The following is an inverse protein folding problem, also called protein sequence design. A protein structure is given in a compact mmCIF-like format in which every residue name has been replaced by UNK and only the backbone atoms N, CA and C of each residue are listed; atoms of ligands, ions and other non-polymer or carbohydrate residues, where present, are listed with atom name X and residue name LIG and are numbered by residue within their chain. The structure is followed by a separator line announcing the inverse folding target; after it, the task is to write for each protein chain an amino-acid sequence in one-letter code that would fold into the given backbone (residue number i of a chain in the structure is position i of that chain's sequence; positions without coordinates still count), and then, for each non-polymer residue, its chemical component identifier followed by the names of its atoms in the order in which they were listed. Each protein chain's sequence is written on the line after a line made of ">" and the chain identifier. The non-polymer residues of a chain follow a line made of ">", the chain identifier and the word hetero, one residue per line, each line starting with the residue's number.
data_IF_275486039119
#
_entry.id   IF_275486039119
#
_cell.length_a   1.000
_cell.length_b   1.000
_cell.length_c   1.000
_cell.angle_alpha   90.00
_cell.angle_beta   90.00
_cell.angle_gamma   90.00
#
_symmetry.space_group_name_H-M   'P 1'
#
loop_
_entity.id
_entity.type
_entity.pdbx_description
1 polymer ?
#
# COMPACT_ATOMS: atom_id res chain seq x y z
N UNK A 1 -23.51 -19.30 27.45
CA UNK A 1 -22.86 -18.73 28.17
C UNK A 1 -21.45 -19.71 28.63
N UNK A 2 -20.53 -19.27 27.91
CA UNK A 2 -19.42 -19.87 28.06
C UNK A 2 -18.14 -19.63 28.67
N UNK A 3 -17.85 -20.41 29.53
CA UNK A 3 -16.94 -20.10 30.74
C UNK A 3 -15.46 -19.34 30.47
N UNK A 4 -14.99 -18.12 31.22
CA UNK A 4 -13.57 -17.70 31.24
C UNK A 4 -12.66 -18.93 31.44
N UNK A 5 -11.69 -19.35 31.07
CA UNK A 5 -10.76 -20.13 30.77
C UNK A 5 -9.75 -18.89 31.80
N UNK A 6 -9.32 -18.73 32.70
CA UNK A 6 -8.30 -17.99 33.26
C UNK A 6 -7.04 -18.88 33.37
N UNK A 7 -6.36 -18.35 31.86
CA UNK A 7 -4.47 -19.63 32.17
C UNK A 7 -3.89 -18.59 32.69
N UNK A 8 -3.01 -19.25 33.81
CA UNK A 8 -1.87 -19.05 34.77
C UNK A 8 -0.95 -18.82 33.87
N UNK A 9 -0.75 -19.40 32.53
CA UNK A 9 0.56 -19.34 32.08
C UNK A 9 0.31 -18.43 30.54
N UNK A 10 0.87 -17.30 30.55
CA UNK A 10 0.84 -16.55 29.25
C UNK A 10 0.73 -17.27 27.63
N UNK A 11 0.04 -17.31 26.72
CA UNK A 11 0.35 -18.00 25.83
C UNK A 11 1.42 -17.49 24.67
N UNK A 12 2.45 -18.48 24.13
CA UNK A 12 3.25 -18.19 23.36
C UNK A 12 2.86 -17.50 22.19
N UNK A 13 1.90 -17.28 21.52
CA UNK A 13 1.14 -16.79 20.35
C UNK A 13 0.22 -16.06 20.35
N UNK A 14 0.10 -15.81 21.75
CA UNK A 14 -0.44 -14.51 21.60
C UNK A 14 -0.12 -13.16 21.43
N UNK A 15 -1.11 -12.35 20.87
CA UNK A 15 -0.55 -10.60 19.88
C UNK A 15 -0.74 -9.55 20.84
N UNK A 16 -0.88 -9.98 21.89
CA UNK A 16 -0.88 -8.74 23.16
C UNK A 16 0.52 -9.19 23.80
N UNK A 17 1.74 -9.53 23.19
CA UNK A 17 3.11 -9.61 23.36
C UNK A 17 3.48 -7.77 23.45
N UNK A 18 4.80 -7.81 24.50
CA UNK A 18 5.22 -6.46 24.57
C UNK A 18 6.59 -6.52 23.25
N UNK A 19 6.67 -5.93 22.68
CA UNK A 19 7.16 -5.68 21.50
C UNK A 19 8.86 -5.90 21.82
N UNK A 20 10.05 -6.85 22.01
CA UNK A 20 11.07 -6.94 22.69
C UNK A 20 12.31 -6.23 22.11
N UNK A 21 11.89 -5.84 21.29
CA UNK A 21 12.73 -4.24 20.21
C UNK A 21 12.58 -3.14 21.45
N UNK A 22 11.13 -2.91 22.04
CA UNK A 22 10.53 -1.57 22.82
C UNK A 22 11.11 -1.76 24.29
N UNK A 23 11.41 -3.13 25.11
CA UNK A 23 11.57 -3.37 26.07
C UNK A 23 13.12 -2.85 26.35
N UNK A 24 13.55 -3.43 24.95
CA UNK A 24 15.29 -3.83 25.19
C UNK A 24 15.84 -2.21 25.44
N UNK A 25 14.86 -1.20 24.89
CA UNK A 25 15.29 0.16 24.32
C UNK A 25 14.81 0.98 25.57
N UNK A 26 14.18 0.61 25.87
CA UNK A 26 12.88 1.75 26.77
C UNK A 26 12.12 2.60 25.96
N UNK A 27 11.82 2.07 24.72
CA UNK A 27 11.04 3.18 24.01
C UNK A 27 9.62 2.86 24.60
N UNK A 28 8.10 3.25 24.51
CA UNK A 28 7.30 2.99 24.58
C UNK A 28 6.92 2.25 23.58
N UNK A 29 6.47 1.03 23.50
CA UNK A 29 6.14 -0.05 22.51
C UNK A 29 5.14 1.06 20.82
N UNK A 30 6.13 1.17 19.75
CA UNK A 30 5.69 2.00 19.28
C UNK A 30 4.35 1.59 19.17
N UNK A 31 3.09 2.70 19.08
CA UNK A 31 1.50 2.32 18.67
C UNK A 31 1.96 2.76 16.85
N UNK A 32 2.67 1.93 16.43
CA UNK A 32 2.65 1.92 14.92
C UNK A 32 1.54 0.91 14.30
N UNK A 33 0.87 1.59 14.12
CA UNK A 33 -0.09 1.12 13.54
C UNK A 33 -1.15 0.36 13.92
N UNK A 34 -2.52 0.80 14.27
CA UNK A 34 -3.72 0.18 14.24
C UNK A 34 -3.53 0.09 12.48
N UNK A 35 -3.93 -1.26 11.92
CA UNK A 35 -4.10 -1.53 10.82
C UNK A 35 -5.13 -1.09 10.19
N UNK A 36 -5.14 0.31 9.78
CA UNK A 36 -6.40 0.62 8.63
C UNK A 36 -7.21 -0.17 8.37
N UNK A 37 -8.37 -0.44 8.68
CA UNK A 37 -9.40 -1.13 7.53
C UNK A 37 -9.37 -1.40 6.40
N UNK A 38 -8.36 -2.37 5.51
CA UNK A 38 -8.07 -2.45 4.09
C UNK A 38 -9.31 -2.17 3.63
N UNK A 39 -9.28 -1.14 2.26
CA UNK A 39 -10.43 -1.52 1.42
C UNK A 39 -10.29 -2.65 0.65
N UNK A 40 -11.44 -2.85 0.31
CA UNK A 40 -11.77 -4.44 -0.61
C UNK A 40 -10.86 -3.92 -1.77
N UNK A 41 -9.67 -4.76 -2.25
CA UNK A 41 -9.08 -4.64 -3.36
C UNK A 41 -9.27 -6.22 -4.14
N UNK A 42 -9.58 -5.87 -5.30
CA UNK A 42 -9.52 -7.02 -6.41
C UNK A 42 -8.40 -6.83 -7.21
N UNK A 43 -7.86 -8.18 -7.17
CA UNK A 43 -6.88 -8.18 -8.52
C UNK A 43 -7.11 -8.41 -10.03
N UNK A 44 -6.48 -7.25 -10.50
CA UNK A 44 -6.92 -7.15 -11.76
C UNK A 44 -5.60 -7.55 -13.19
N UNK A 45 -5.85 -8.49 -13.80
CA UNK A 45 -4.46 -8.16 -14.77
C UNK A 45 -4.56 -7.82 -15.92
N UNK A 46 -3.93 -6.83 -16.38
CA UNK A 46 -3.75 -6.17 -17.60
C UNK A 46 -2.48 -6.68 -18.47
N UNK A 47 -2.23 -6.65 -19.69
CA UNK A 47 -1.33 -6.81 -20.80
C UNK A 47 -0.54 -5.02 -20.85
N UNK A 48 0.95 -5.22 -20.58
CA UNK A 48 1.39 -3.94 -21.10
C UNK A 48 2.66 -4.34 -21.81
N UNK A 49 3.08 -3.07 -22.52
CA UNK A 49 4.51 -3.24 -23.21
C UNK A 49 5.55 -3.73 -21.97
N UNK A 50 6.54 -4.33 -22.68
CA UNK A 50 7.95 -4.56 -21.09
C UNK A 50 8.68 -3.33 -21.29
N UNK A 51 8.98 -2.58 -22.25
CA UNK A 51 8.97 -1.19 -21.86
C UNK A 51 8.38 -0.40 -20.74
N UNK A 52 7.03 -0.17 -21.02
CA UNK A 52 6.47 0.80 -19.91
C UNK A 52 6.31 -0.40 -18.63
N UNK A 53 7.03 -1.54 -18.51
CA UNK A 53 6.90 -2.19 -17.10
C UNK A 53 7.88 -1.93 -16.51
N UNK A 54 9.28 -2.18 -17.43
CA UNK A 54 10.55 -1.32 -16.73
C UNK A 54 10.54 -0.68 -16.16
N UNK A 55 10.06 0.62 -17.05
CA UNK A 55 10.33 2.01 -16.84
C UNK A 55 9.60 2.15 -15.77
N UNK A 56 8.46 1.70 -15.34
CA UNK A 56 7.57 1.76 -14.05
C UNK A 56 8.19 0.84 -13.06
N UNK A 57 8.38 -0.29 -13.22
CA UNK A 57 9.49 -1.08 -12.26
C UNK A 57 10.53 0.04 -11.44
N UNK A 58 11.65 0.55 -12.54
CA UNK A 58 12.82 1.26 -12.25
C UNK A 58 12.28 2.58 -11.15
N UNK A 59 11.12 3.34 -11.86
CA UNK A 59 10.70 4.53 -11.11
C UNK A 59 10.13 3.92 -9.66
N UNK A 60 9.71 2.69 -9.70
CA UNK A 60 9.11 2.32 -7.94
C UNK A 60 10.20 2.21 -7.38
N UNK A 61 11.56 1.60 -7.37
CA UNK A 61 12.71 1.34 -6.50
C UNK A 61 13.36 2.40 -6.78
N UNK A 62 13.37 3.67 -7.64
CA UNK A 62 14.12 4.83 -7.67
C UNK A 62 13.52 6.12 -6.44
N UNK A 63 11.82 5.76 -6.29
CA UNK A 63 11.08 6.39 -5.41
C UNK A 63 11.53 5.34 -3.58
N UNK A 64 11.72 4.28 -3.84
CA UNK A 64 11.74 3.78 -2.50
C UNK A 64 13.20 4.26 -1.90
N UNK A 65 14.82 4.43 -3.35
CA UNK A 65 15.60 5.09 -2.59
C UNK A 65 15.85 6.38 -2.33
N UNK A 66 14.87 6.98 -2.98
CA UNK A 66 14.23 8.47 -2.77
C UNK A 66 13.78 8.74 -0.99
N UNK A 67 13.29 7.66 -0.55
CA UNK A 67 11.99 7.56 1.07
C UNK A 67 10.92 8.06 1.13
N UNK A 68 10.97 8.18 -0.60
CA UNK A 68 9.13 8.24 -0.84
C UNK A 68 8.45 7.21 0.07
N UNK A 69 7.22 7.39 1.01
CA UNK A 69 7.05 6.11 1.40
C UNK A 69 5.83 5.29 0.90
N UNK A 70 5.85 5.08 -0.39
CA UNK A 70 4.99 4.33 -1.28
C UNK A 70 5.14 2.72 -0.55
N UNK A 71 4.08 2.10 -0.35
CA UNK A 71 4.34 0.84 0.31
C UNK A 71 4.56 -0.31 -0.86
N UNK A 72 3.86 -0.27 -1.54
CA UNK A 72 4.07 -1.48 -2.69
C UNK A 72 4.03 -0.89 -3.90
N UNK A 73 4.53 -1.77 -5.23
CA UNK A 73 3.91 -1.37 -6.05
C UNK A 73 2.31 -0.99 -6.87
N UNK A 74 1.41 -1.77 -6.46
CA UNK A 74 -0.09 -1.57 -6.11
C UNK A 74 -0.44 -0.48 -5.99
N UNK A 75 0.19 -0.25 -5.09
CA UNK A 75 -0.17 1.32 -4.63
C UNK A 75 0.01 2.94 -5.80
N UNK A 76 1.75 2.44 -5.57
CA UNK A 76 1.97 3.02 -6.93
C UNK A 76 0.83 3.30 -8.52
N UNK A 77 1.01 2.00 -9.12
CA UNK A 77 0.33 2.02 -9.92
C UNK A 77 -1.53 2.33 -9.62
N UNK A 78 -1.95 2.21 -8.44
CA UNK A 78 -3.73 2.94 -7.72
C UNK A 78 -3.16 4.37 -7.89
N UNK A 79 -2.20 4.97 -7.71
CA UNK A 79 -1.98 6.25 -7.86
C UNK A 79 -1.79 7.06 -9.24
N UNK A 80 -1.04 5.90 -10.08
CA UNK A 80 -1.44 6.86 -11.54
C UNK A 80 -2.94 6.49 -12.07
N UNK A 81 -3.23 5.33 -11.60
CA UNK A 81 -4.87 5.16 -12.54
C UNK A 81 -6.09 5.88 -12.11
N UNK A 82 -5.61 6.48 -10.45
CA UNK A 82 -6.38 7.77 -10.37
C UNK A 82 -6.01 9.03 -10.88
N UNK A 83 -4.95 9.28 -11.36
CA UNK A 83 -4.20 10.44 -12.30
C UNK A 83 -4.63 10.09 -13.17
N UNK A 84 -4.60 9.39 -14.22
CA UNK A 84 -5.15 8.93 -15.50
C UNK A 84 -7.25 9.24 -15.49
N UNK A 85 -6.95 8.94 -14.36
CA UNK A 85 -8.82 9.27 -14.33
C UNK A 85 -9.07 10.42 -14.00
N UNK A 86 -8.60 11.05 -13.60
CA UNK A 86 -8.97 12.72 -12.63
C UNK A 86 -8.78 13.86 -13.77
N UNK A 87 -7.60 13.11 -15.17
CA UNK A 87 -7.58 13.96 -16.16
C UNK A 87 -8.39 13.53 -17.08
N UNK A 88 -9.19 12.37 -17.48
CA UNK A 88 -9.91 11.70 -18.07
C UNK A 88 -11.50 12.79 -17.83
N UNK A 89 -11.34 12.66 -16.35
CA UNK A 89 -12.83 13.51 -15.99
C UNK A 89 -12.98 15.27 -16.15
N UNK A 90 -11.67 16.14 -16.36
CA UNK A 90 -11.90 16.94 -16.86
C UNK A 90 -12.33 17.67 -18.81
N UNK A 91 -12.82 16.17 -19.20
CA UNK A 91 -13.47 16.16 -20.63
C UNK A 91 -12.82 17.11 -21.81
N UNK A 92 -12.83 17.86 -22.29
CA UNK A 92 -12.53 18.29 -23.29
C UNK A 92 -11.48 19.37 -23.15
N UNK A 93 -10.96 19.48 -21.77
CA UNK A 93 -9.41 19.73 -21.27
C UNK A 93 -8.65 18.72 -20.80
N UNK A 94 -9.07 17.21 -21.06
CA UNK A 94 -8.29 16.19 -20.86
C UNK A 94 -6.74 15.66 -21.41
N UNK A 95 -5.61 15.67 -21.33
CA UNK A 95 -4.65 15.78 -22.20
C UNK A 95 -4.26 13.95 -22.66
N UNK A 96 -5.03 13.24 -21.99
CA UNK A 96 -5.26 11.94 -22.10
C UNK A 96 -6.61 12.05 -23.23
N UNK A 97 -7.28 12.31 -23.62
CA UNK A 97 -8.82 12.22 -24.44
C UNK A 97 -8.37 12.67 -25.83
N UNK A 98 -6.96 14.21 -25.71
CA UNK A 98 -6.65 14.80 -26.99
C UNK A 98 -5.63 13.85 -27.42
N UNK A 99 -5.04 13.15 -26.83
CA UNK A 99 -4.19 12.07 -27.34
C UNK A 99 -4.52 10.77 -27.87
N UNK A 100 -5.71 10.35 -27.52
CA UNK A 100 -6.81 9.36 -28.21
C UNK A 100 -7.10 9.90 -29.47
N UNK A 101 -7.54 10.73 -29.40
CA UNK A 101 -7.95 12.09 -30.94
C UNK A 101 -7.30 12.29 -31.78
N UNK A 102 -6.51 12.48 -31.55
CA UNK A 102 -4.76 13.04 -32.33
C UNK A 102 -4.59 11.85 -33.06
N UNK A 103 -4.76 10.28 -32.69
CA UNK A 103 -4.33 9.04 -34.04
C UNK A 103 -5.00 8.98 -34.64
#
# INVERSE_FOLDING_TARGET
>A
MTASDNKTIPDFFDESRLDPVSVATGRPASKSAIPKPAVPKRKAGFYFSETLLDRFTRKFHQLKLDGVPIENKSALAEMALHFALDDLDRGDASQLLERFNNR
#
